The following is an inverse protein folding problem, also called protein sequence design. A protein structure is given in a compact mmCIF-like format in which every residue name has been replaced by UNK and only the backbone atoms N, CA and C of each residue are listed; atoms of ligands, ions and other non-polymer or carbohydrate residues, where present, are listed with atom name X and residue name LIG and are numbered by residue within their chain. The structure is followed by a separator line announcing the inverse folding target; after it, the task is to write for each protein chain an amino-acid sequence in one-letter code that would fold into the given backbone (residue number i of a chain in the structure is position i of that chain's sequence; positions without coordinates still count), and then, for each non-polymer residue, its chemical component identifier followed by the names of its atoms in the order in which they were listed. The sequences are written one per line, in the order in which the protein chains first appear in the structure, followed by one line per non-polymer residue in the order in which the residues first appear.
data_IF_186019945508
#
_entry.id   IF_186019945508
#
_cell.length_a   1.000
_cell.length_b   1.000
_cell.length_c   1.000
_cell.angle_alpha   90.00
_cell.angle_beta   90.00
_cell.angle_gamma   90.00
#
_symmetry.space_group_name_H-M   'P 1'
#
loop_
_entity.id
_entity.type
_entity.pdbx_description
1 polymer ?
#
# COMPACT_ATOMS: atom_id res chain seq x y z
N UNK A 1 30.29 15.65 16.46
CA UNK A 1 30.51 14.85 17.76
C UNK A 1 31.29 14.15 17.78
N UNK A 2 32.37 14.33 18.07
CA UNK A 2 33.21 12.97 18.54
C UNK A 2 32.72 12.02 19.30
N UNK A 3 33.40 10.51 19.23
CA UNK A 3 32.74 9.56 19.91
C UNK A 3 33.01 10.40 21.46
N UNK A 4 33.87 10.59 21.78
CA UNK A 4 34.18 11.56 23.50
C UNK A 4 33.08 12.44 24.03
N UNK A 5 32.94 13.30 23.14
CA UNK A 5 31.91 14.01 23.33
C UNK A 5 30.31 13.58 23.56
N UNK A 6 30.19 12.46 22.56
CA UNK A 6 29.09 11.71 22.70
C UNK A 6 28.94 11.25 23.88
N UNK A 7 29.84 10.12 24.40
CA UNK A 7 30.36 9.85 25.68
C UNK A 7 29.73 10.76 26.72
N UNK A 8 30.31 12.12 27.06
CA UNK A 8 29.92 12.71 28.27
C UNK A 8 28.73 13.49 28.06
N UNK A 9 28.12 13.33 27.17
CA UNK A 9 26.68 14.11 26.85
C UNK A 9 25.65 12.73 27.42
N UNK A 10 25.68 11.66 26.98
CA UNK A 10 25.19 10.46 27.44
C UNK A 10 25.31 10.13 28.78
N UNK A 11 26.11 10.12 29.37
CA UNK A 11 26.45 9.97 30.49
C UNK A 11 25.86 11.07 31.97
N UNK A 12 26.23 12.28 31.49
CA UNK A 12 25.40 13.67 31.86
C UNK A 12 23.69 13.32 32.09
N UNK A 13 22.82 12.72 30.96
CA UNK A 13 21.61 12.24 30.64
C UNK A 13 21.11 10.73 31.59
N UNK A 14 22.58 10.21 32.03
CA UNK A 14 22.16 9.03 32.93
C UNK A 14 22.48 9.54 34.20
N UNK A 15 23.12 10.44 34.83
CA UNK A 15 23.77 11.04 36.33
C UNK A 15 22.54 11.84 36.67
N UNK A 16 22.19 12.64 35.79
CA UNK A 16 21.25 13.50 35.98
C UNK A 16 19.74 13.60 35.49
N UNK A 17 19.04 12.67 36.43
CA UNK A 17 17.30 12.54 36.66
C UNK A 17 16.65 13.68 36.08
N UNK A 18 16.85 14.72 36.72
CA UNK A 18 16.15 16.20 36.56
C UNK A 18 16.07 16.37 34.71
N UNK A 19 17.50 16.66 34.43
CA UNK A 19 17.89 17.11 33.31
C UNK A 19 16.82 15.93 32.03
N UNK A 20 17.31 14.86 32.14
CA UNK A 20 16.76 13.92 31.39
C UNK A 20 15.22 13.76 31.31
N UNK A 21 14.46 14.11 32.70
CA UNK A 21 13.16 14.23 32.65
C UNK A 21 12.86 15.43 31.64
N UNK A 22 13.49 16.83 32.09
CA UNK A 22 12.58 17.45 31.16
C UNK A 22 13.25 17.76 29.88
N UNK A 23 13.98 16.84 29.17
CA UNK A 23 14.66 16.83 27.78
C UNK A 23 13.00 15.93 27.46
N UNK A 24 12.55 14.66 28.04
CA UNK A 24 11.45 13.91 27.72
C UNK A 24 10.62 14.51 27.68
N UNK A 25 10.11 15.63 28.44
CA UNK A 25 8.78 16.09 28.39
C UNK A 25 9.12 17.06 27.38
N UNK A 26 10.18 17.92 27.44
CA UNK A 26 10.53 18.72 26.30
C UNK A 26 10.63 17.86 24.64
N UNK A 27 10.65 16.99 24.39
CA UNK A 27 10.21 15.78 22.97
C UNK A 27 9.30 15.64 23.01
N UNK A 28 8.63 15.04 24.40
CA UNK A 28 6.98 14.45 23.98
C UNK A 28 5.87 15.62 23.32
N UNK A 29 6.31 17.14 24.55
CA UNK A 29 5.61 18.37 23.93
C UNK A 29 5.79 18.90 22.33
N UNK A 30 7.40 18.59 21.69
CA UNK A 30 6.85 19.41 20.30
C UNK A 30 6.81 17.79 19.74
N UNK A 31 6.79 16.41 20.30
CA UNK A 31 6.31 15.33 19.38
C UNK A 31 4.93 15.83 18.64
N UNK A 32 4.43 16.17 20.50
CA UNK A 32 2.53 16.21 19.75
C UNK A 32 1.82 17.60 19.10
N UNK A 33 2.93 18.22 19.20
CA UNK A 33 2.66 20.03 18.57
C UNK A 33 3.26 19.95 17.40
N UNK A 34 3.78 18.83 17.00
CA UNK A 34 4.70 18.39 15.29
C UNK A 34 3.67 17.56 14.78
N UNK A 35 2.80 16.43 15.55
CA UNK A 35 2.46 15.39 15.13
C UNK A 35 1.00 16.72 14.79
N UNK A 36 0.38 17.44 15.63
CA UNK A 36 -1.27 18.11 15.81
C UNK A 36 -0.69 18.72 14.27
N UNK A 37 0.29 19.68 13.78
CA UNK A 37 0.10 20.91 12.92
C UNK A 37 0.25 19.50 11.63
N UNK A 38 1.26 18.33 11.50
CA UNK A 38 1.62 17.70 10.29
C UNK A 38 -0.04 17.09 10.45
N UNK A 39 -0.82 16.81 10.85
CA UNK A 39 -2.00 16.30 10.93
C UNK A 39 -2.86 17.12 10.43
N UNK A 40 -2.80 18.69 10.73
CA UNK A 40 -3.86 19.71 10.11
C UNK A 40 -3.14 20.01 8.96
N UNK A 41 -2.35 19.91 8.52
CA UNK A 41 -1.78 20.37 7.40
C UNK A 41 -2.38 19.71 6.22
N UNK A 42 -2.09 18.19 6.43
CA UNK A 42 -2.31 17.12 5.99
C UNK A 42 -4.05 17.29 5.57
N UNK A 43 -4.72 17.13 6.60
CA UNK A 43 -6.53 17.92 6.23
C UNK A 43 -6.57 18.77 5.40
N UNK A 44 -5.85 19.72 5.88
CA UNK A 44 -5.84 21.12 4.91
C UNK A 44 -6.11 20.76 3.10
N UNK A 45 -4.75 19.99 2.47
CA UNK A 45 -3.69 19.58 1.73
C UNK A 45 -5.10 18.63 0.89
N UNK A 46 -5.72 17.79 1.95
CA UNK A 46 -6.91 16.79 1.38
C UNK A 46 -8.46 17.41 0.67
N UNK A 47 -8.82 18.59 1.89
CA UNK A 47 -9.62 19.35 1.76
C UNK A 47 -9.71 20.27 0.90
N UNK A 48 -8.32 21.11 0.60
CA UNK A 48 -7.97 21.66 -0.93
C UNK A 48 -8.48 20.74 -2.31
N UNK A 49 -7.64 19.60 -1.93
CA UNK A 49 -7.65 18.25 -3.09
C UNK A 49 -8.99 17.80 -3.46
N UNK A 50 -10.21 18.20 -2.75
CA UNK A 50 -10.98 17.18 -2.76
C UNK A 50 -12.22 18.31 -3.00
N UNK A 51 -12.08 20.05 -2.80
CA UNK A 51 -12.32 20.66 -3.65
C UNK A 51 -12.25 20.68 -5.30
N UNK A 52 -10.69 20.57 -5.72
CA UNK A 52 -10.07 19.97 -6.75
C UNK A 52 -10.89 19.15 -7.81
N UNK A 53 -10.77 18.49 -7.26
CA UNK A 53 -11.38 17.02 -7.94
C UNK A 53 -12.79 17.29 -8.07
N UNK A 54 -13.05 17.17 -9.78
CA UNK A 54 -14.88 16.84 -10.32
C UNK A 54 -15.33 15.69 -8.83
N UNK A 55 -15.91 16.47 -8.09
CA UNK A 55 -16.47 14.86 -7.68
C UNK A 55 -17.20 13.81 -8.73
N UNK A 56 -16.13 12.78 -8.14
CA UNK A 56 -16.38 11.51 -9.12
C UNK A 56 -17.90 11.26 -8.40
N UNK A 57 -18.77 10.84 -8.85
CA UNK A 57 -20.28 10.18 -8.02
C UNK A 57 -20.16 9.27 -7.57
N UNK A 58 -19.07 9.06 -6.52
CA UNK A 58 -19.21 7.94 -5.97
C UNK A 58 -20.75 7.32 -5.64
N UNK A 59 -21.84 8.57 -5.52
CA UNK A 59 -22.94 8.66 -5.02
C UNK A 59 -24.19 7.49 -5.19
N UNK A 60 -23.54 6.94 -6.23
CA UNK A 60 -24.86 5.44 -7.03
C UNK A 60 -24.26 4.70 -7.28
N UNK A 61 -23.30 3.74 -5.97
CA UNK A 61 -22.81 2.75 -5.62
C UNK A 61 -23.83 1.80 -4.35
N UNK A 62 -25.26 1.95 -4.95
CA UNK A 62 -26.28 1.64 -3.65
C UNK A 62 -26.06 -0.37 -3.31
N UNK A 63 -24.98 -0.91 -3.52
CA UNK A 63 -24.45 -1.74 -3.32
C UNK A 63 -23.14 -2.27 -3.43
N UNK A 64 -23.07 -3.13 -2.48
CA UNK A 64 -21.74 -3.14 -1.82
C UNK A 64 -20.76 -3.56 -3.23
N UNK A 65 -19.26 -3.20 -3.32
CA UNK A 65 -18.16 -3.55 -4.14
C UNK A 65 -18.06 -4.91 -3.93
N UNK A 66 -17.72 -5.78 -5.46
CA UNK A 66 -16.43 -6.76 -5.79
C UNK A 66 -15.09 -6.05 -5.78
N UNK A 67 -14.22 -6.61 -4.62
CA UNK A 67 -13.12 -5.76 -4.97
C UNK A 67 -12.32 -7.11 -4.86
N UNK A 68 -11.68 -6.89 -6.31
CA UNK A 68 -10.23 -8.07 -6.23
C UNK A 68 -8.63 -7.65 -5.16
N UNK A 69 -8.62 -7.94 -4.29
CA UNK A 69 -7.60 -7.20 -3.70
C UNK A 69 -5.77 -8.28 -4.13
N UNK A 70 -5.23 -7.59 -4.53
CA UNK A 70 -4.40 -7.79 -5.50
C UNK A 70 -2.69 -7.81 -4.38
N UNK A 71 -1.86 -8.41 -3.87
CA UNK A 71 -1.08 -8.12 -3.04
C UNK A 71 -0.31 -8.99 -2.33
N UNK A 72 0.93 -9.27 -1.86
CA UNK A 72 1.52 -10.72 -1.09
C UNK A 72 1.02 -10.71 -0.06
N UNK A 73 -0.03 -12.01 0.48
CA UNK A 73 -0.54 -12.19 1.54
C UNK A 73 0.27 -13.17 2.14
N UNK A 74 1.32 -13.35 1.65
CA UNK A 74 2.40 -14.16 2.91
C UNK A 74 1.70 -15.54 3.22
N UNK A 75 1.20 -15.72 2.51
CA UNK A 75 0.35 -17.53 3.05
C UNK A 75 1.67 -18.39 2.90
N UNK A 76 2.83 -18.73 1.97
CA UNK A 76 3.55 -19.59 2.33
C UNK A 76 4.12 -19.49 3.68
N UNK A 77 4.27 -18.36 4.68
CA UNK A 77 4.90 -18.06 6.16
C UNK A 77 3.90 -18.42 7.05
N UNK A 78 3.04 -19.52 6.90
CA UNK A 78 2.74 -20.35 7.97
C UNK A 78 1.59 -19.44 9.02
N UNK A 79 1.18 -18.32 8.58
CA UNK A 79 0.64 -17.38 9.51
C UNK A 79 1.94 -16.33 10.23
N UNK A 80 3.13 -16.44 10.03
CA UNK A 80 3.73 -15.33 10.71
C UNK A 80 3.78 -14.04 10.06
N UNK A 81 3.45 -13.84 8.66
CA UNK A 81 2.90 -12.28 9.01
C UNK A 81 1.63 -12.26 8.16
N UNK A 82 0.76 -13.24 8.83
CA UNK A 82 -0.27 -13.14 8.63
C UNK A 82 -1.09 -10.92 8.90
N UNK A 83 -0.32 -10.41 10.18
CA UNK A 83 -0.63 -9.09 10.32
C UNK A 83 -0.08 -8.25 9.64
N UNK A 84 0.02 -8.28 8.30
CA UNK A 84 0.74 -7.50 6.99
C UNK A 84 -0.11 -6.39 6.61
N UNK A 85 -0.05 -5.26 5.98
CA UNK A 85 -0.40 -4.13 6.07
C UNK A 85 -1.54 -4.60 4.83
N UNK A 86 -1.18 -5.19 3.88
CA UNK A 86 -2.20 -5.58 2.62
C UNK A 86 -3.34 -6.52 3.75
N UNK A 87 -3.12 -7.37 4.68
CA UNK A 87 -4.38 -7.85 5.52
C UNK A 87 -5.13 -7.07 6.11
N UNK A 88 -4.33 -5.83 6.47
CA UNK A 88 -5.52 -4.81 7.67
C UNK A 88 -6.19 -3.91 6.55
N UNK A 89 -6.21 -3.69 5.33
CA UNK A 89 -6.21 -2.92 4.53
C UNK A 89 -7.97 -4.07 3.56
N UNK A 90 -7.08 -5.27 3.82
CA UNK A 90 -8.29 -6.27 3.32
C UNK A 90 -9.24 -6.15 4.35
N UNK A 91 -9.10 -6.52 5.36
CA UNK A 91 -10.09 -6.41 6.67
C UNK A 91 -10.75 -5.24 6.41
N UNK A 92 -10.29 -4.22 6.26
CA UNK A 92 -10.92 -2.80 6.04
C UNK A 92 -12.32 -2.48 4.96
N UNK A 93 -11.97 -3.29 3.88
CA UNK A 93 -12.60 -3.36 2.90
C UNK A 93 -14.29 -4.21 3.37
N UNK A 94 -13.52 -5.29 3.98
CA UNK A 94 -14.76 -6.40 4.18
C UNK A 94 -15.81 -5.72 5.73
N UNK A 95 -15.27 -5.19 6.59
CA UNK A 95 -15.82 -3.96 7.19
C UNK A 95 -16.35 -3.20 7.17
N UNK A 96 -16.55 -2.40 5.64
CA UNK A 96 -17.56 -1.63 4.72
C UNK A 96 -17.86 -2.36 3.88
N UNK A 97 -18.26 -3.86 3.97
CA UNK A 97 -19.43 -4.46 3.98
C UNK A 97 -19.29 -4.68 2.28
N UNK A 98 -17.78 -4.78 1.71
CA UNK A 98 -17.71 -5.27 0.00
C UNK A 98 -17.31 -6.41 0.40
N UNK A 99 -18.03 -7.22 -0.72
CA UNK A 99 -17.06 -8.66 -1.29
C UNK A 99 -15.94 -8.36 -1.68
N UNK A 100 -14.88 -8.88 -1.19
CA UNK A 100 -13.33 -9.01 -1.41
C UNK A 100 -12.92 -10.37 -1.80
N UNK A 101 -12.02 -10.36 -2.72
CA UNK A 101 -11.26 -11.48 -2.95
C UNK A 101 -10.10 -11.43 -3.49
N UNK A 102 -9.61 -12.12 -2.05
CA UNK A 102 -7.95 -12.22 -2.05
C UNK A 102 -7.09 -12.25 -3.05
N UNK A 103 -6.30 -12.31 -3.54
CA UNK A 103 -4.86 -12.66 -4.77
C UNK A 103 -3.26 -12.32 -4.31
N UNK A 104 -3.12 -13.27 -3.71
CA UNK A 104 -1.53 -13.46 -3.15
C UNK A 104 -0.71 -13.33 -4.36
N UNK A 105 0.00 -12.30 -5.09
CA UNK A 105 0.63 -12.55 -6.59
C UNK A 105 1.82 -13.38 -6.13
N UNK A 106 2.73 -13.21 -5.09
CA UNK A 106 3.79 -13.61 -4.82
C UNK A 106 3.93 -15.40 -4.53
N UNK A 107 2.81 -15.49 -3.59
CA UNK A 107 2.60 -17.05 -3.29
C UNK A 107 2.26 -17.76 -4.69
N UNK A 108 1.13 -17.02 -5.52
CA UNK A 108 1.04 -17.53 -6.50
C UNK A 108 2.43 -17.73 -7.60
N UNK A 109 2.88 -16.61 -8.09
CA UNK A 109 3.47 -17.07 -8.45
C UNK A 109 4.49 -17.96 -8.34
N UNK A 110 5.18 -17.98 -7.27
CA UNK A 110 5.88 -18.99 -6.45
C UNK A 110 5.30 -20.49 -6.62
N UNK A 111 4.35 -21.11 -6.13
CA UNK A 111 2.99 -22.37 -6.54
C UNK A 111 3.28 -22.53 -7.64
N UNK A 112 3.50 -21.62 -8.85
CA UNK A 112 3.17 -22.31 -10.30
C UNK A 112 4.09 -21.87 -11.06
N UNK A 113 5.33 -22.03 -10.50
CA UNK A 113 6.36 -21.76 -11.23
C UNK A 113 6.73 -23.62 -11.66
N UNK A 114 7.14 -23.67 -13.43
CA UNK A 114 7.35 -25.14 -13.90
C UNK A 114 8.61 -24.65 -14.67
N UNK A 115 9.00 -25.89 -15.31
CA UNK A 115 9.50 -25.78 -16.40
C UNK A 115 9.99 -25.00 -17.44
N UNK A 116 8.55 -24.85 -18.50
CA UNK A 116 8.20 -23.74 -19.23
C UNK A 116 8.07 -22.54 -18.74
N UNK A 117 7.87 -22.12 -17.37
CA UNK A 117 7.67 -20.80 -17.08
C UNK A 117 8.27 -20.62 -15.74
N UNK A 118 9.31 -20.97 -15.90
CA UNK A 118 10.50 -20.61 -14.62
C UNK A 118 10.63 -19.37 -13.66
N UNK A 119 10.10 -18.63 -14.38
CA UNK A 119 9.78 -17.25 -13.59
C UNK A 119 7.92 -17.43 -12.74
N UNK A 120 7.07 -18.12 -13.28
CA UNK A 120 5.71 -18.25 -12.89
C UNK A 120 4.92 -16.65 -13.72
N UNK A 121 5.53 -15.87 -14.23
CA UNK A 121 4.57 -14.82 -14.55
C UNK A 121 3.67 -15.14 -15.64
N UNK A 122 3.33 -16.14 -16.48
CA UNK A 122 2.92 -16.89 -17.35
C UNK A 122 1.23 -17.29 -16.31
N UNK A 123 1.90 -18.12 -15.65
CA UNK A 123 0.72 -18.82 -14.95
C UNK A 123 0.03 -17.91 -14.24
N UNK A 124 0.53 -16.42 -13.69
CA UNK A 124 0.18 -15.44 -12.45
C UNK A 124 -0.78 -14.57 -13.54
N UNK A 125 -0.04 -14.17 -14.64
CA UNK A 125 -1.54 -13.50 -15.32
C UNK A 125 -2.55 -14.42 -15.88
N UNK A 126 -2.15 -15.55 -16.39
CA UNK A 126 -3.16 -16.38 -16.96
C UNK A 126 -4.26 -16.68 -15.72
N UNK A 127 -3.73 -16.99 -15.03
CA UNK A 127 -4.85 -17.38 -13.60
C UNK A 127 -5.61 -15.36 -13.11
N UNK A 128 -4.72 -14.47 -12.92
CA UNK A 128 -5.44 -13.07 -13.14
C UNK A 128 -6.85 -13.15 -13.83
N UNK A 129 -6.11 -13.32 -15.27
CA UNK A 129 -7.46 -12.70 -16.50
C UNK A 129 -8.41 -13.83 -16.07
N UNK A 130 -8.36 -15.19 -15.46
CA UNK A 130 -9.57 -16.19 -15.11
C UNK A 130 -10.27 -15.75 -13.95
N UNK A 131 -9.66 -15.00 -12.84
CA UNK A 131 -10.22 -14.79 -11.82
C UNK A 131 -10.92 -13.36 -12.07
N UNK A 132 -10.79 -12.67 -12.96
CA UNK A 132 -11.33 -11.14 -13.20
C UNK A 132 -12.28 -11.72 -14.54
N UNK A 133 -12.49 -12.65 -15.17
CA UNK A 133 -13.71 -12.84 -16.04
C UNK A 133 -14.51 -13.84 -15.03
N UNK A 134 -14.42 -14.63 -13.74
CA UNK A 134 -14.98 -15.35 -12.56
C UNK A 134 -16.30 -14.31 -12.17
N UNK A 135 -14.81 -13.64 -11.22
CA UNK A 135 -15.29 -12.95 -10.05
C UNK A 135 -16.36 -11.57 -11.00
N UNK A 136 -15.88 -10.90 -11.88
CA UNK A 136 -16.29 -9.88 -12.74
C UNK A 136 -15.87 -8.44 -11.23
N UNK A 137 -14.80 -8.09 -11.01
CA UNK A 137 -14.34 -7.16 -9.73
C UNK A 137 -15.16 -6.05 -10.38
N UNK A 138 -15.39 -5.31 -9.75
CA UNK A 138 -16.05 -4.01 -9.99
C UNK A 138 -14.58 -2.21 -9.74
N UNK A 139 -13.43 -3.66 -8.87
CA UNK A 139 -12.35 -2.56 -8.49
C UNK A 139 -11.32 -3.67 -8.06
N UNK A 140 -9.95 -3.33 -9.18
CA UNK A 140 -9.02 -3.99 -8.57
C UNK A 140 -7.77 -2.89 -7.63
N UNK A 141 -7.36 -3.12 -6.51
CA UNK A 141 -6.56 -2.83 -5.69
C UNK A 141 -5.46 -3.77 -5.64
N UNK A 142 -3.90 -2.52 -6.14
CA UNK A 142 -2.99 -3.42 -6.18
C UNK A 142 -2.43 -2.50 -4.58
N UNK A 143 -1.39 -3.89 -4.15
CA UNK A 143 -0.81 -3.32 -3.11
C UNK A 143 0.58 -4.01 -3.28
N UNK A 144 1.53 -2.92 -3.64
CA UNK A 144 3.01 -3.24 -4.39
C UNK A 144 2.76 -4.20 -5.67
N UNK A 145 2.15 -4.96 -5.74
CA UNK A 145 1.59 -6.30 -6.45
C UNK A 145 3.25 -5.76 -8.16
N UNK A 146 3.82 -5.77 -7.85
CA UNK A 146 4.89 -5.23 -9.02
C UNK A 146 5.32 -6.70 -9.87
N UNK A 147 5.00 -8.14 -9.73
CA UNK A 147 4.51 -8.88 -10.38
C UNK A 147 3.50 -8.48 -11.41
N UNK A 148 2.93 -8.05 -11.05
CA UNK A 148 1.62 -7.46 -12.37
C UNK A 148 2.33 -6.53 -13.57
N UNK A 149 2.59 -6.90 -14.46
CA UNK A 149 3.17 -5.74 -15.92
C UNK A 149 1.73 -5.09 -16.19
N UNK A 150 2.23 -3.68 -16.44
CA UNK A 150 1.91 -2.57 -17.37
C UNK A 150 0.60 -3.06 -18.55
N UNK A 151 1.10 -3.97 -19.15
CA UNK A 151 0.42 -4.58 -20.28
C UNK A 151 -0.75 -5.23 -19.56
N UNK A 152 -0.62 -6.17 -18.79
CA UNK A 152 -1.77 -6.99 -18.08
C UNK A 152 -2.70 -6.16 -17.64
N UNK A 153 -2.94 -5.02 -16.84
CA UNK A 153 -3.69 -3.75 -16.47
C UNK A 153 -4.53 -2.88 -17.38
N UNK A 154 -3.29 -2.77 -18.53
CA UNK A 154 -3.60 -2.40 -19.83
C UNK A 154 -5.02 -3.30 -20.53
N UNK A 155 -4.68 -4.22 -20.61
CA UNK A 155 -5.78 -5.55 -21.39
C UNK A 155 -7.11 -5.97 -20.63
N UNK A 156 -6.75 -5.66 -19.46
CA UNK A 156 -7.78 -5.77 -18.08
C UNK A 156 -9.12 -4.42 -18.78
N UNK A 157 -8.14 -3.00 -18.48
CA UNK A 157 -9.03 -1.70 -18.91
C UNK A 157 -9.45 -1.89 -19.95
N UNK A 158 -9.18 -2.79 -21.21
CA UNK A 158 -9.87 -2.61 -22.53
C UNK A 158 -10.38 -3.65 -22.54
N UNK A 159 -10.64 -4.90 -21.99
CA UNK A 159 -11.98 -5.97 -21.70
C UNK A 159 -12.64 -5.50 -20.86
N UNK A 160 -12.43 -4.67 -19.98
CA UNK A 160 -13.71 -4.44 -18.69
C UNK A 160 -13.46 -2.94 -19.01
N UNK A 161 -14.02 -2.05 -19.60
CA UNK A 161 -13.86 -0.45 -19.21
C UNK A 161 -14.82 -0.07 -18.27
N UNK A 162 -15.28 -0.65 -17.33
CA UNK A 162 -15.99 -0.12 -16.21
C UNK A 162 -15.27 -0.05 -14.96
N UNK A 163 -14.16 -0.93 -14.98
CA UNK A 163 -13.15 -1.53 -14.13
C UNK A 163 -12.44 -0.52 -13.69
N UNK A 164 -12.10 0.05 -12.27
CA UNK A 164 -11.57 0.66 -11.28
C UNK A 164 -10.15 -0.33 -11.13
N UNK A 165 -8.92 0.56 -10.93
CA UNK A 165 -7.91 0.26 -10.81
C UNK A 165 -7.21 0.95 -9.63
N UNK A 166 -7.05 0.54 -9.20
CA UNK A 166 -6.54 1.59 -7.65
C UNK A 166 -5.07 1.02 -6.66
N UNK A 167 -4.20 1.81 -6.98
CA UNK A 167 -2.72 1.05 -6.30
C UNK A 167 -2.81 1.91 -4.86
N UNK A 168 -2.28 0.87 -4.07
CA UNK A 168 -1.48 1.55 -2.49
C UNK A 168 -0.33 1.43 -2.68
N UNK A 169 0.68 2.05 -2.12
CA UNK A 169 2.17 1.80 -1.69
C UNK A 169 2.83 2.57 -0.53
N UNK A 170 3.78 1.74 0.54
CA UNK A 170 4.42 1.97 1.44
C UNK A 170 5.48 2.75 1.31
N UNK A 171 6.41 2.80 0.13
CA UNK A 171 7.35 3.25 -0.03
C UNK A 171 7.53 4.61 -1.10
N UNK A 172 8.60 5.28 -0.25
CA UNK A 172 8.27 6.76 -1.45
C UNK A 172 8.57 6.42 -2.62
N UNK A 173 7.71 7.05 -3.64
CA UNK A 173 7.26 7.28 -5.20
C UNK A 173 8.36 8.43 -5.55
N UNK A 174 9.30 8.92 -4.85
CA UNK A 174 9.72 10.01 -5.32
C UNK A 174 11.10 9.63 -6.18
N UNK A 175 11.47 9.97 -7.15
CA UNK A 175 13.08 9.79 -8.63
C UNK A 175 14.07 9.37 -7.96
N UNK A 176 14.28 9.37 -6.45
CA UNK A 176 15.43 8.73 -5.66
C UNK A 176 15.27 7.46 -4.90
N UNK A 177 13.71 7.05 -5.29
CA UNK A 177 13.30 5.79 -4.16
C UNK A 177 13.58 4.45 -4.98
N UNK A 178 13.85 3.34 -4.19
CA UNK A 178 14.19 2.02 -4.96
C UNK A 178 13.07 1.27 -6.07
N UNK A 179 11.92 1.95 -5.79
CA UNK A 179 10.79 1.32 -7.02
C UNK A 179 9.95 2.69 -7.51
N UNK A 180 10.94 3.55 -7.75
CA UNK A 180 10.03 4.71 -8.64
C UNK A 180 10.04 4.20 -9.86
N UNK A 181 11.24 3.83 -10.74
CA UNK A 181 11.61 3.24 -11.81
C UNK A 181 10.43 2.00 -12.38
N UNK A 182 10.36 0.87 -11.54
CA UNK A 182 9.22 -0.18 -11.77
C UNK A 182 8.20 0.36 -11.34
N UNK A 183 7.58 1.32 -10.50
CA UNK A 183 6.09 1.82 -10.68
C UNK A 183 5.93 3.18 -12.04
N UNK A 184 6.97 3.86 -12.01
CA UNK A 184 6.56 4.93 -12.84
C UNK A 184 5.37 4.44 -14.17
N UNK A 185 5.79 3.34 -14.64
CA UNK A 185 5.38 2.90 -16.19
C UNK A 185 4.00 1.96 -15.89
N UNK A 186 3.63 1.46 -14.62
CA UNK A 186 2.44 0.92 -14.43
C UNK A 186 1.00 1.86 -14.18
N UNK A 187 1.13 2.79 -13.63
CA UNK A 187 0.03 3.34 -13.00
C UNK A 187 -0.57 4.92 -13.23
N UNK A 188 0.48 5.06 -12.64
CA UNK A 188 0.66 6.71 -13.19
C UNK A 188 0.54 7.54 -14.49
N UNK A 189 0.87 6.92 -15.18
CA UNK A 189 0.70 6.94 -16.73
C UNK A 189 -0.46 6.52 -17.58
N UNK A 190 -2.06 6.25 -16.85
CA UNK A 190 -2.78 5.34 -17.34
C UNK A 190 -4.07 5.58 -15.98
N UNK A 191 -3.88 6.99 -15.45
CA UNK A 191 -4.74 7.60 -14.58
C UNK A 191 -5.52 9.01 -15.18
#
# INVERSE_FOLDING_TARGET
LNSNEIYKEIEKLIVNTKLRKNLQNLSYRNFFLTHKFITNKLDQIRDERLLSVKKINISNIERPLRILHITNFNERHNGRLFFNTGRRINNGFIRLGNSVLEFSDRDIQKHYKSYTDIKGSKSLNEKLLKTCYNYKPDLIVLGHADLISPLMLGNLKDEYPQLKIAQWFLDPLNKNGPDFSKNKNRILDKS
#
